data_IF_552419537546
#
_entry.id   IF_552419537546
#
_cell.length_a   1.000
_cell.length_b   1.000
_cell.length_c   1.000
_cell.angle_alpha   90.00
_cell.angle_beta   90.00
_cell.angle_gamma   90.00
#
_symmetry.space_group_name_H-M   'P 1'
#
loop_
_entity.id
_entity.type
_entity.pdbx_description
1 polymer ?
#
# COMPACT_ATOMS: atom_id res chain seq x y z
N UNK A 1 28.93 -20.48 3.80
CA UNK A 1 28.90 -19.86 4.49
C UNK A 1 27.33 -19.02 3.18
N UNK A 2 26.43 -18.72 3.37
CA UNK A 2 25.27 -18.24 2.12
C UNK A 2 26.10 -17.12 1.40
N UNK A 3 26.35 -17.31 -0.18
CA UNK A 3 27.05 -16.09 -0.85
C UNK A 3 25.53 -15.38 -0.89
N UNK A 4 26.16 -13.79 -0.58
CA UNK A 4 24.97 -12.81 -0.68
C UNK A 4 24.83 -12.72 -2.40
N UNK A 5 24.06 -12.67 -2.64
CA UNK A 5 23.53 -13.12 -4.12
C UNK A 5 23.13 -11.27 -4.65
N UNK A 6 23.61 -10.23 -4.00
CA UNK A 6 22.99 -9.00 -4.45
C UNK A 6 23.87 -7.52 -5.14
N UNK A 7 25.15 -8.59 -5.72
CA UNK A 7 26.14 -7.59 -5.80
C UNK A 7 27.41 -8.27 -7.43
N UNK A 8 26.68 -8.00 -8.52
CA UNK A 8 27.30 -8.44 -9.67
C UNK A 8 27.35 -7.38 -10.73
N UNK A 9 26.58 -6.55 -10.62
CA UNK A 9 26.69 -5.25 -11.73
C UNK A 9 27.43 -3.79 -11.35
N UNK A 10 28.42 -3.82 -12.18
CA UNK A 10 29.47 -2.91 -12.46
C UNK A 10 30.15 -1.82 -11.56
N UNK A 11 28.59 -1.02 -11.54
CA UNK A 11 29.06 -0.01 -10.40
C UNK A 11 29.14 -0.34 -9.08
N UNK A 12 28.77 -1.30 -8.61
CA UNK A 12 29.15 -2.06 -7.42
C UNK A 12 30.19 -3.12 -7.15
N UNK A 13 30.61 -3.65 -8.64
CA UNK A 13 32.20 -4.38 -8.51
C UNK A 13 33.41 -3.25 -7.95
N UNK A 14 33.15 -2.01 -8.50
CA UNK A 14 34.06 -0.90 -7.76
C UNK A 14 34.11 -0.50 -6.25
N UNK A 15 32.89 -1.17 -6.21
CA UNK A 15 32.76 -0.65 -4.50
C UNK A 15 32.75 -1.38 -3.25
N UNK A 16 33.11 -2.92 -3.94
CA UNK A 16 32.83 -4.00 -3.41
C UNK A 16 34.41 -4.20 -2.76
N UNK A 17 35.45 -3.70 -3.47
CA UNK A 17 36.66 -3.31 -3.46
C UNK A 17 37.36 -2.42 -2.52
N UNK A 18 36.48 -1.34 -2.30
CA UNK A 18 36.64 -0.29 -1.53
C UNK A 18 36.04 -0.26 0.00
N UNK A 19 35.15 -0.57 0.25
CA UNK A 19 34.82 -1.20 1.29
C UNK A 19 33.92 -2.02 1.48
N UNK A 20 33.95 -3.44 2.27
CA UNK A 20 32.83 -3.94 2.75
C UNK A 20 32.03 -3.95 3.17
N UNK A 21 30.39 -5.02 2.47
CA UNK A 21 29.51 -4.06 3.18
C UNK A 21 29.18 -4.79 4.50
N UNK A 22 29.86 -5.40 4.82
CA UNK A 22 29.95 -5.88 6.36
C UNK A 22 30.76 -5.12 7.64
N UNK A 23 31.33 -4.20 7.11
CA UNK A 23 31.76 -3.15 7.86
C UNK A 23 31.16 -2.26 7.58
N UNK A 24 30.22 -1.25 6.33
CA UNK A 24 29.18 -0.61 6.65
C UNK A 24 27.97 -1.19 7.75
N UNK A 25 27.84 -1.88 7.85
CA UNK A 25 26.49 -2.90 8.74
C UNK A 25 26.96 -3.13 10.12
N UNK A 26 28.59 -2.91 10.03
CA UNK A 26 28.92 -3.13 11.64
C UNK A 26 28.48 -1.00 12.60
N UNK A 27 28.89 -0.23 10.87
CA UNK A 27 28.77 0.90 11.76
C UNK A 27 27.44 1.62 12.07
N UNK A 28 26.32 0.60 11.86
CA UNK A 28 24.81 1.26 11.96
C UNK A 28 24.15 2.17 11.18
N UNK A 29 23.19 2.58 10.93
CA UNK A 29 22.59 2.86 9.86
C UNK A 29 22.42 4.63 10.53
N UNK A 30 22.25 4.92 11.75
CA UNK A 30 22.63 6.02 11.94
C UNK A 30 24.08 7.18 12.29
N UNK A 31 25.47 6.17 11.26
CA UNK A 31 26.47 6.79 11.41
C UNK A 31 26.66 7.67 10.05
N UNK A 32 27.21 8.74 10.82
CA UNK A 32 27.16 9.99 9.52
C UNK A 32 27.95 9.78 8.67
N UNK A 33 29.00 8.98 8.10
CA UNK A 33 29.82 8.34 7.50
C UNK A 33 29.06 6.96 6.48
N UNK A 34 28.08 6.56 6.91
CA UNK A 34 27.29 5.62 6.24
C UNK A 34 26.36 6.14 5.63
N UNK A 35 25.49 7.29 6.40
CA UNK A 35 24.42 7.88 5.73
C UNK A 35 25.24 8.68 3.99
N UNK A 36 26.30 9.02 4.57
CA UNK A 36 27.16 10.48 3.44
C UNK A 36 27.66 9.64 2.33
N UNK A 37 28.05 8.29 2.67
CA UNK A 37 28.29 7.09 1.68
C UNK A 37 26.74 6.59 1.11
N UNK A 38 25.65 6.40 1.31
CA UNK A 38 24.82 5.98 1.03
C UNK A 38 24.28 7.17 0.31
N UNK A 39 24.37 8.02 0.75
CA UNK A 39 23.93 9.50 -0.32
C UNK A 39 24.87 9.33 -1.09
N UNK A 40 25.59 9.18 -1.42
CA UNK A 40 26.58 9.48 -3.04
C UNK A 40 26.25 8.73 -3.74
N UNK A 41 25.93 7.16 -3.43
CA UNK A 41 25.58 5.96 -3.84
C UNK A 41 23.79 5.87 -4.00
N UNK A 42 23.20 7.22 -3.99
CA UNK A 42 22.05 7.28 -4.42
C UNK A 42 21.25 6.19 -3.91
N UNK A 43 21.71 5.24 -2.91
CA UNK A 43 20.76 4.48 -1.84
C UNK A 43 20.31 5.10 -0.73
N UNK A 44 18.97 4.93 -0.28
CA UNK A 44 18.82 5.23 1.04
C UNK A 44 19.31 4.70 2.19
N UNK A 45 19.53 5.32 3.27
CA UNK A 45 20.38 4.48 4.33
C UNK A 45 19.51 3.70 4.98
N UNK A 46 18.26 3.75 5.02
CA UNK A 46 16.95 2.91 5.42
C UNK A 46 16.99 1.63 5.03
N UNK A 47 17.47 1.39 4.02
CA UNK A 47 17.54 0.06 3.20
C UNK A 47 18.34 -0.75 4.11
N UNK A 48 19.54 -0.55 4.65
CA UNK A 48 20.56 -1.25 5.21
C UNK A 48 19.45 -2.09 6.27
N UNK A 49 18.40 -1.66 6.75
CA UNK A 49 18.26 -1.90 8.12
C UNK A 49 17.17 -3.53 7.26
N UNK A 50 16.77 -3.66 6.01
CA UNK A 50 16.04 -4.41 4.90
C UNK A 50 17.45 -6.02 5.25
N UNK A 51 18.25 -4.97 4.13
CA UNK A 51 19.38 -6.34 4.24
C UNK A 51 20.01 -7.14 5.68
N UNK A 52 19.99 -6.37 7.05
CA UNK A 52 20.12 -6.77 8.38
C UNK A 52 19.41 -7.70 8.04
N UNK A 53 18.22 -7.76 8.31
CA UNK A 53 16.74 -8.41 9.10
C UNK A 53 17.41 -10.10 8.71
N UNK A 54 17.22 -10.84 10.10
CA UNK A 54 17.95 -12.02 10.73
C UNK A 54 16.77 -13.22 10.79
N UNK A 55 15.72 -12.66 9.80
CA UNK A 55 14.43 -14.02 9.63
C UNK A 55 14.84 -14.38 8.31
N UNK A 56 14.57 -15.58 8.38
CA UNK A 56 14.96 -16.44 7.24
C UNK A 56 13.26 -17.51 7.04
N UNK A 57 12.82 -17.16 5.92
CA UNK A 57 11.45 -17.84 5.79
C UNK A 57 11.68 -18.95 4.68
N UNK A 58 11.16 -19.89 5.42
CA UNK A 58 11.62 -21.56 4.49
C UNK A 58 9.87 -21.67 3.85
N UNK A 59 10.61 -21.21 2.73
CA UNK A 59 9.17 -21.43 1.02
C UNK A 59 9.02 -22.36 0.83
N UNK A 60 9.47 -24.06 1.13
CA UNK A 60 9.64 -25.12 0.89
C UNK A 60 8.51 -25.37 0.89
N UNK A 61 7.73 -25.27 1.18
CA UNK A 61 5.80 -25.97 1.11
C UNK A 61 5.18 -24.97 0.26
N UNK A 62 5.62 -23.72 0.32
CA UNK A 62 4.83 -22.91 -1.40
C UNK A 62 5.86 -23.07 -2.47
N UNK A 63 6.74 -23.60 -2.21
CA UNK A 63 7.41 -23.63 -3.80
C UNK A 63 6.69 -24.86 -4.17
N UNK A 64 6.73 -25.95 -3.16
CA UNK A 64 6.12 -27.26 -3.52
C UNK A 64 4.63 -27.22 -4.59
N UNK A 65 3.77 -26.44 -3.93
CA UNK A 65 2.14 -25.86 -4.08
C UNK A 65 2.15 -25.33 -5.44
N UNK A 66 3.14 -24.15 -5.96
CA UNK A 66 3.24 -23.49 -6.90
C UNK A 66 3.55 -24.46 -7.74
N UNK A 67 4.80 -25.35 -7.51
CA UNK A 67 4.74 -25.99 -8.85
C UNK A 67 4.21 -27.24 -9.31
N UNK A 68 3.39 -27.54 -8.49
CA UNK A 68 2.04 -28.63 -8.18
C UNK A 68 1.01 -27.24 -9.40
N UNK A 69 0.78 -26.49 -8.96
CA UNK A 69 -0.43 -25.62 -9.94
C UNK A 69 0.35 -24.84 -10.83
N UNK A 70 1.33 -25.40 -11.25
CA UNK A 70 2.28 -24.58 -12.82
C UNK A 70 2.52 -23.38 -12.78
N UNK A 71 2.78 -23.14 -11.46
CA UNK A 71 3.00 -21.45 -11.33
C UNK A 71 4.74 -21.46 -10.52
N UNK A 72 5.45 -21.02 -11.31
CA UNK A 72 6.90 -20.65 -11.66
C UNK A 72 7.09 -19.19 -10.81
N UNK A 73 7.95 -19.50 -9.72
CA UNK A 73 7.69 -17.47 -9.27
C UNK A 73 9.37 -17.36 -9.68
N UNK A 74 9.83 -16.24 -10.77
CA UNK A 74 10.89 -15.96 -11.32
C UNK A 74 11.97 -15.67 -10.48
N UNK A 75 12.79 -16.19 -10.67
CA UNK A 75 14.29 -16.02 -10.23
C UNK A 75 14.86 -14.42 -10.16
N UNK A 76 14.64 -13.84 -8.44
CA UNK A 76 15.80 -12.48 -8.43
C UNK A 76 16.20 -12.08 -9.49
N UNK A 77 16.92 -12.66 -10.22
CA UNK A 77 17.89 -12.16 -11.23
C UNK A 77 16.79 -11.79 -12.43
N UNK A 78 15.73 -12.41 -12.76
CA UNK A 78 15.12 -12.66 -14.04
C UNK A 78 14.53 -10.57 -13.60
N UNK A 79 14.08 -10.56 -12.65
CA UNK A 79 13.62 -9.31 -12.75
C UNK A 79 14.27 -8.11 -11.94
N UNK A 80 15.49 -8.35 -11.64
CA UNK A 80 16.53 -7.16 -10.65
C UNK A 80 16.82 -6.10 -11.49
N UNK A 81 17.13 -6.15 -12.31
CA UNK A 81 16.63 -5.29 -13.77
C UNK A 81 16.17 -4.08 -14.20
N UNK A 82 14.81 -4.93 -14.08
CA UNK A 82 13.81 -4.12 -14.57
C UNK A 82 13.36 -3.06 -13.06
N UNK A 83 13.37 -3.54 -11.96
CA UNK A 83 13.15 -3.19 -10.69
C UNK A 83 14.30 -1.40 -10.56
N UNK A 84 15.42 -2.36 -11.06
CA UNK A 84 16.79 -1.50 -10.58
C UNK A 84 17.01 -0.30 -11.54
N UNK A 85 16.54 -0.60 -12.63
CA UNK A 85 16.14 0.35 -13.88
C UNK A 85 15.06 1.45 -13.27
N UNK A 86 13.87 1.04 -13.28
CA UNK A 86 12.83 1.77 -12.38
C UNK A 86 13.07 2.80 -11.50
N UNK A 87 13.72 2.14 -10.70
CA UNK A 87 14.39 2.70 -9.06
C UNK A 87 15.49 3.86 -9.71
N UNK A 88 16.25 3.61 -10.63
CA UNK A 88 17.28 4.75 -10.87
C UNK A 88 16.35 5.56 -12.14
N UNK A 89 15.41 5.25 -12.98
CA UNK A 89 14.62 6.20 -13.27
C UNK A 89 13.84 7.09 -12.66
N UNK A 90 13.23 6.37 -11.79
CA UNK A 90 11.57 7.27 -10.86
C UNK A 90 11.92 7.85 -9.53
N UNK A 91 13.04 7.16 -8.54
CA UNK A 91 13.70 7.81 -7.37
C UNK A 91 14.70 8.09 -7.04
N UNK A 92 16.07 7.47 -7.51
CA UNK A 92 16.84 7.88 -7.32
C UNK A 92 17.03 9.64 -7.64
N UNK A 93 16.87 10.00 -8.79
CA UNK A 93 17.43 11.40 -9.28
C UNK A 93 16.63 12.55 -8.36
N UNK A 94 15.79 12.14 -7.41
CA UNK A 94 15.00 13.17 -6.80
C UNK A 94 14.22 14.51 -7.70
N UNK A 95 14.27 14.15 -9.13
CA UNK A 95 13.70 14.73 -10.06
C UNK A 95 12.04 14.34 -10.02
N UNK A 96 11.01 14.56 -9.92
CA UNK A 96 9.73 14.41 -10.23
C UNK A 96 9.48 15.24 -11.58
N UNK A 97 10.56 14.64 -12.70
CA UNK A 97 10.16 15.50 -13.92
C UNK A 97 9.73 14.60 -14.80
N UNK A 98 8.65 14.58 -15.74
CA UNK A 98 7.58 13.69 -16.35
C UNK A 98 8.64 13.83 -17.88
N UNK A 99 9.53 13.18 -17.56
CA UNK A 99 10.01 12.77 -18.87
C UNK A 99 10.65 11.36 -19.14
N UNK A 100 9.65 10.39 -18.65
CA UNK A 100 10.34 9.36 -19.01
C UNK A 100 8.99 8.73 -20.24
N UNK A 101 10.09 7.76 -21.13
CA UNK A 101 10.18 7.11 -22.43
C UNK A 101 8.84 6.25 -22.20
N UNK A 102 8.03 7.34 -23.72
CA UNK A 102 7.16 6.55 -24.89
C UNK A 102 7.17 5.81 -24.82
N UNK A 103 7.71 4.43 -24.68
CA UNK A 103 7.04 2.84 -25.13
C UNK A 103 6.61 2.53 -23.55
N UNK A 104 6.75 2.64 -22.68
CA UNK A 104 6.14 2.46 -20.82
C UNK A 104 5.12 2.62 -21.07
N UNK A 105 4.46 4.60 -21.97
CA UNK A 105 3.57 5.23 -21.52
C UNK A 105 2.48 4.49 -23.07
N UNK A 106 2.99 3.40 -23.55
CA UNK A 106 1.77 3.36 -24.88
C UNK A 106 1.59 1.89 -24.26
N UNK A 107 2.23 1.47 -23.31
CA UNK A 107 1.96 0.10 -22.69
C UNK A 107 1.11 0.87 -21.60
N UNK A 108 1.86 1.06 -20.84
CA UNK A 108 0.72 1.47 -19.44
C UNK A 108 -0.80 1.75 -19.99
N UNK A 109 -0.79 2.40 -21.43
CA UNK A 109 -2.18 3.40 -21.69
C UNK A 109 -2.60 2.13 -22.57
N UNK A 110 -2.62 1.28 -22.74
CA UNK A 110 -3.21 -0.09 -23.59
C UNK A 110 -3.43 -1.12 -22.34
N UNK A 111 -2.73 -1.28 -21.34
CA UNK A 111 -3.62 -1.96 -20.45
C UNK A 111 -3.83 -1.40 -19.02
N UNK A 112 -3.79 0.28 -18.86
CA UNK A 112 -4.94 0.78 -17.81
C UNK A 112 -6.11 1.26 -18.64
N UNK A 113 -5.81 1.54 -20.17
CA UNK A 113 -7.75 1.30 -20.61
C UNK A 113 -8.24 -0.32 -20.39
N UNK A 114 -7.35 -1.04 -21.14
CA UNK A 114 -8.32 -2.75 -20.31
C UNK A 114 -8.50 -2.19 -19.00
N UNK A 115 -7.82 -2.23 -18.33
CA UNK A 115 -8.22 -2.16 -17.00
C UNK A 115 -9.14 -1.50 -16.19
N UNK A 116 -9.11 -0.13 -16.75
CA UNK A 116 -10.26 0.77 -16.02
C UNK A 116 -11.35 0.79 -17.54
N UNK A 117 -11.79 0.17 -18.45
CA UNK A 117 -12.44 -0.18 -19.08
C UNK A 117 -13.58 -1.46 -17.96
N UNK A 118 -12.22 -2.21 -17.74
CA UNK A 118 -13.16 -3.49 -17.01
C UNK A 118 -13.53 -3.13 -15.56
N UNK A 119 -12.97 -2.42 -15.10
CA UNK A 119 -13.54 -1.71 -13.62
C UNK A 119 -14.57 -0.88 -13.62
N UNK A 120 -14.71 0.21 -14.77
CA UNK A 120 -15.61 0.47 -14.93
C UNK A 120 -17.33 -0.41 -15.30
N UNK A 121 -17.10 -1.26 -16.05
CA UNK A 121 -18.05 -2.35 -16.08
C UNK A 121 -18.71 -2.96 -14.86
N UNK A 122 -18.06 -2.81 -13.52
CA UNK A 122 -17.87 -3.56 -12.51
C UNK A 122 -18.41 -2.51 -11.46
N UNK A 123 -18.21 -1.39 -11.18
CA UNK A 123 -18.62 -0.68 -10.54
C UNK A 123 -19.39 0.61 -10.80
N UNK A 124 -19.60 1.12 -12.24
CA UNK A 124 -20.29 2.42 -12.54
C UNK A 124 -21.28 2.15 -11.97
N UNK A 125 -22.11 3.61 -11.30
CA UNK A 125 -23.33 3.38 -10.92
C UNK A 125 -23.49 3.01 -9.63
N UNK A 126 -22.50 2.04 -9.13
CA UNK A 126 -22.47 1.20 -7.70
C UNK A 126 -21.76 2.02 -6.52
N UNK A 127 -22.81 1.63 -5.72
CA UNK A 127 -22.10 2.48 -4.23
C UNK A 127 -20.90 2.06 -3.64
N UNK A 128 -20.24 2.42 -2.79
CA UNK A 128 -18.74 1.81 -3.16
C UNK A 128 -18.19 2.75 -1.54
N UNK A 129 -18.39 2.30 -0.31
CA UNK A 129 -17.39 2.59 1.11
C UNK A 129 -16.29 2.25 0.68
N UNK A 130 -15.32 3.20 1.32
CA UNK A 130 -13.71 3.47 1.49
C UNK A 130 -13.54 3.81 2.73
N UNK A 131 -12.90 2.67 3.41
CA UNK A 131 -12.24 3.44 4.77
C UNK A 131 -11.26 3.68 4.47
N UNK A 132 -10.11 4.43 5.50
CA UNK A 132 -9.34 5.28 5.37
C UNK A 132 -8.49 5.97 3.88
N UNK A 133 -9.97 6.75 3.40
CA UNK A 133 -9.98 7.08 2.18
C UNK A 133 -8.79 8.41 1.64
N UNK A 134 -8.43 9.25 3.04
CA UNK A 134 -7.75 10.08 2.64
C UNK A 134 -6.10 10.42 2.70
N UNK A 135 -5.58 9.16 2.24
CA UNK A 135 -4.28 8.94 1.94
C UNK A 135 -4.12 7.75 1.31
N UNK A 136 -2.66 7.37 1.06
CA UNK A 136 -2.31 5.90 0.60
C UNK A 136 -3.34 5.08 -0.45
N UNK A 137 -2.90 3.86 -0.31
CA UNK A 137 -3.94 3.20 -0.89
C UNK A 137 -5.32 3.24 -1.11
N UNK A 138 -6.04 4.17 0.08
CA UNK A 138 -7.37 3.46 0.10
C UNK A 138 -8.06 5.36 -0.79
N UNK A 139 -7.14 6.29 -0.74
CA UNK A 139 -7.53 7.58 -1.78
C UNK A 139 -7.26 7.12 -2.87
N UNK A 140 -5.83 6.36 -3.63
CA UNK A 140 -5.69 6.06 -4.95
C UNK A 140 -7.14 4.75 -5.71
N UNK A 141 -7.65 3.87 -4.80
CA UNK A 141 -8.51 3.03 -4.61
C UNK A 141 -9.63 3.68 -4.76
N UNK A 142 -10.34 5.01 -3.97
CA UNK A 142 -11.15 6.53 -4.15
C UNK A 142 -11.45 6.88 -5.31
N UNK A 143 -10.22 7.25 -5.52
CA UNK A 143 -9.98 8.14 -7.03
C UNK A 143 -10.19 6.70 -7.92
N UNK A 144 -9.67 5.93 -8.24
CA UNK A 144 -10.29 5.26 -9.61
C UNK A 144 -11.64 4.68 -9.65
N UNK A 145 -12.29 4.59 -8.67
CA UNK A 145 -13.70 4.23 -8.33
C UNK A 145 -14.12 5.22 -9.17
N UNK A 146 -14.07 6.06 -8.47
CA UNK A 146 -14.80 7.87 -8.98
C UNK A 146 -14.57 7.69 -10.20
N UNK A 147 -13.25 7.38 -10.78
CA UNK A 147 -13.31 7.90 -11.99
C UNK A 147 -13.96 6.73 -12.87
N UNK A 148 -14.17 5.77 -12.23
CA UNK A 148 -14.79 4.44 -13.09
C UNK A 148 -16.73 4.57 -12.81
N UNK A 149 -16.84 5.81 -13.06
CA UNK A 149 -18.53 5.97 -12.23
C UNK A 149 -19.09 5.23 -11.19
N UNK A 150 -18.35 5.17 -10.12
CA UNK A 150 -19.08 4.40 -8.75
C UNK A 150 -19.22 6.10 -8.11
N UNK A 151 -20.27 5.75 -7.36
CA UNK A 151 -20.71 6.50 -6.53
C UNK A 151 -19.43 6.38 -5.28
N UNK A 152 -18.83 7.14 -4.55
CA UNK A 152 -17.77 7.14 -3.73
C UNK A 152 -18.01 7.32 -2.15
N UNK A 153 -17.96 6.74 -1.36
CA UNK A 153 -18.02 6.85 -0.22
C UNK A 153 -16.84 7.22 0.76
N UNK A 154 -16.21 8.22 1.04
CA UNK A 154 -14.81 8.03 2.13
C UNK A 154 -15.32 7.99 3.34
N UNK A 155 -14.35 7.22 3.90
CA UNK A 155 -14.15 7.33 5.93
C UNK A 155 -13.24 7.25 6.05
N UNK A 156 -13.39 8.41 7.21
CA UNK A 156 -11.86 8.62 7.48
C UNK A 156 -12.15 9.73 9.04
N UNK A 157 -11.40 9.56 10.05
CA UNK A 157 -11.18 10.31 10.86
C UNK A 157 -11.49 12.21 11.12
N UNK A 158 -10.41 12.36 9.93
CA UNK A 158 -10.15 13.98 10.16
C UNK A 158 -10.89 14.38 9.42
N UNK A 159 -12.32 15.09 9.59
CA UNK A 159 -13.39 16.21 8.64
C UNK A 159 -13.01 16.80 7.39
N UNK A 160 -11.65 17.82 8.00
CA UNK A 160 -11.14 18.63 7.18
C UNK A 160 -10.30 17.70 6.22
N UNK A 161 -9.34 16.18 6.00
CA UNK A 161 -9.11 16.00 5.12
C UNK A 161 -10.30 15.78 4.16
N UNK A 162 -11.30 14.86 4.42
CA UNK A 162 -12.30 14.08 3.93
C UNK A 162 -13.09 15.62 2.58
N UNK A 163 -13.25 16.52 3.60
CA UNK A 163 -13.33 17.72 2.38
C UNK A 163 -13.08 18.21 1.31
N UNK A 164 -11.49 17.91 1.88
CA UNK A 164 -10.33 18.32 0.78
C UNK A 164 -10.54 17.46 -0.53
N UNK A 165 -10.83 16.23 -0.02
CA UNK A 165 -10.45 14.81 -0.90
C UNK A 165 -11.83 14.81 -1.93
N UNK A 166 -12.36 15.06 -1.31
CA UNK A 166 -14.01 15.33 -1.90
C UNK A 166 -13.92 16.55 -2.89
N UNK A 167 -13.42 17.81 -2.33
CA UNK A 167 -13.57 18.66 -3.42
C UNK A 167 -12.87 18.68 -4.77
N UNK A 168 -11.49 17.75 -4.51
CA UNK A 168 -10.45 17.65 -5.30
C UNK A 168 -11.00 16.45 -6.49
N UNK A 169 -11.60 15.45 -5.55
CA UNK A 169 -12.27 14.15 -6.62
C UNK A 169 -14.07 14.65 -7.10
N UNK A 170 -14.85 15.62 -6.65
CA UNK A 170 -15.64 15.82 -7.52
C UNK A 170 -15.08 16.85 -8.47
N UNK A 171 -14.06 17.66 -8.35
CA UNK A 171 -13.65 18.88 -9.64
C UNK A 171 -12.45 17.56 -10.75
N UNK A 172 -12.55 16.62 -10.90
CA UNK A 172 -12.28 15.88 -11.54
C UNK A 172 -13.40 15.18 -11.85
N UNK A 173 -15.03 15.06 -11.86
CA UNK A 173 -15.99 14.70 -12.60
C UNK A 173 -16.04 13.63 -11.97
N UNK A 174 -16.19 13.16 -10.52
CA UNK A 174 -16.40 11.82 -9.36
C UNK A 174 -17.41 12.43 -8.54
N UNK A 175 -18.16 11.43 -8.56
CA UNK A 175 -19.61 11.42 -7.48
C UNK A 175 -19.14 10.47 -6.30
N UNK A 176 -18.77 11.87 -5.17
CA UNK A 176 -18.00 11.37 -4.04
C UNK A 176 -18.59 11.99 -2.60
N UNK A 177 -19.04 11.38 -1.87
CA UNK A 177 -19.33 11.59 -0.72
C UNK A 177 -18.22 11.38 0.47
N UNK A 178 -18.73 12.00 1.73
CA UNK A 178 -17.61 11.37 3.01
C UNK A 178 -18.42 11.72 4.32
N UNK A 179 -18.23 11.06 5.29
CA UNK A 179 -18.88 10.61 6.24
C UNK A 179 -17.35 10.82 7.30
N UNK A 180 -16.85 11.82 8.20
CA UNK A 180 -15.81 11.03 9.13
C UNK A 180 -16.37 10.05 10.27
N UNK A 181 -16.05 9.24 10.55
CA UNK A 181 -16.13 7.71 11.12
C UNK A 181 -14.51 7.29 11.52
N UNK A 182 -14.51 7.04 13.19
CA UNK A 182 -13.15 6.61 13.76
C UNK A 182 -13.82 4.76 13.57
N UNK A 183 -13.07 3.92 13.15
CA UNK A 183 -13.43 3.06 12.92
C UNK A 183 -13.38 2.25 14.10
N UNK A 184 -12.12 2.68 15.09
CA UNK A 184 -11.64 2.36 16.41
C UNK A 184 -12.65 2.12 17.18
N UNK A 185 -13.76 2.86 17.08
CA UNK A 185 -14.99 3.55 17.48
C UNK A 185 -15.92 2.21 17.13
N UNK A 186 -16.67 1.67 17.88
CA UNK A 186 -18.10 1.14 17.37
C UNK A 186 -19.19 1.57 17.19
N UNK A 187 -19.53 2.44 18.42
CA UNK A 187 -20.69 3.66 18.05
C UNK A 187 -20.55 4.18 16.72
N UNK A 188 -19.63 4.91 16.75
CA UNK A 188 -19.43 5.64 15.24
C UNK A 188 -19.21 4.81 14.51
N UNK A 189 -18.45 3.41 14.09
CA UNK A 189 -19.12 2.81 12.77
C UNK A 189 -20.94 2.75 12.62
N UNK A 190 -21.41 2.19 13.62
CA UNK A 190 -23.09 2.11 13.60
C UNK A 190 -23.64 3.52 13.09
N UNK A 191 -22.97 4.68 13.27
CA UNK A 191 -23.37 5.79 13.01
C UNK A 191 -23.66 6.08 11.62
N UNK A 192 -21.95 6.03 11.62
CA UNK A 192 -21.70 5.87 10.15
C UNK A 192 -22.56 5.09 9.00
N UNK A 193 -22.89 3.70 8.99
CA UNK A 193 -23.78 3.01 8.59
C UNK A 193 -25.04 3.49 8.29
N UNK A 194 -25.33 3.98 9.92
CA UNK A 194 -27.04 4.98 9.37
C UNK A 194 -27.01 5.93 8.75
N UNK A 195 -25.82 6.23 8.93
CA UNK A 195 -25.92 7.88 7.93
C UNK A 195 -25.79 7.27 6.34
N UNK A 196 -24.52 6.51 6.44
CA UNK A 196 -24.78 5.86 4.85
C UNK A 196 -25.93 5.58 4.28
N UNK A 197 -26.56 4.71 4.15
CA UNK A 197 -27.88 4.32 4.22
C UNK A 197 -28.83 5.03 4.32
N UNK A 198 -28.99 5.78 5.44
CA UNK A 198 -30.17 7.02 4.98
C UNK A 198 -29.87 8.15 4.02
N UNK A 199 -29.18 8.25 3.23
CA UNK A 199 -28.41 9.29 2.60
C UNK A 199 -27.89 8.40 1.30
N UNK A 200 -27.84 7.11 0.62
CA UNK A 200 -27.62 6.69 -0.21
C UNK A 200 -27.98 5.22 -0.76
N UNK A 201 -29.24 4.93 0.84
CA UNK A 201 -30.02 3.78 0.50
C UNK A 201 -29.29 2.50 0.73
N UNK A 202 -28.44 1.88 -0.41
CA UNK A 202 -27.82 1.18 0.02
C UNK A 202 -26.17 1.54 -0.04
N UNK A 203 -25.04 -0.10 0.22
CA UNK A 203 -23.98 -0.04 -0.12
C UNK A 203 -23.82 -1.45 -0.79
N UNK A 204 -22.79 -1.53 -2.22
CA UNK A 204 -22.99 -2.32 -3.04
C UNK A 204 -21.68 -3.34 -2.93
N UNK A 205 -20.37 -2.72 -2.35
CA UNK A 205 -18.82 -2.31 -1.98
C UNK A 205 -18.56 -2.19 -1.02
N UNK A 206 -18.07 -2.78 0.09
CA UNK A 206 -17.12 -2.36 1.01
C UNK A 206 -15.93 -2.30 1.27
N UNK A 207 -14.80 -1.51 1.38
CA UNK A 207 -13.49 -1.61 0.87
C UNK A 207 -13.12 -1.46 2.20
N UNK A 208 -12.44 -2.42 3.02
CA UNK A 208 -12.20 -2.41 4.54
C UNK A 208 -10.35 -2.21 4.18
N UNK A 209 -10.05 -0.86 3.88
CA UNK A 209 -8.77 -0.41 3.97
C UNK A 209 -8.02 0.10 5.32
N UNK A 210 -8.76 0.72 5.79
CA UNK A 210 -8.46 1.67 7.69
C UNK A 210 -7.66 0.67 8.20
N UNK A 211 -6.53 0.75 8.73
CA UNK A 211 -5.34 -0.11 9.06
C UNK A 211 -4.43 0.58 9.47
N UNK A 212 -3.56 -0.09 10.56
CA UNK A 212 -2.16 0.70 11.30
C UNK A 212 -1.52 -0.58 11.60
N UNK A 213 -0.07 -0.44 11.92
CA UNK A 213 0.72 -1.25 11.70
C UNK A 213 1.81 -0.65 12.81
N UNK A 214 1.94 -1.06 13.75
CA UNK A 214 3.05 -0.86 15.08
C UNK A 214 4.09 -1.98 14.66
N UNK A 215 5.17 -1.33 14.20
CA UNK A 215 6.33 -1.89 13.97
C UNK A 215 7.39 -1.69 15.44
N UNK A 216 7.19 -2.69 16.09
CA UNK A 216 7.96 -2.92 16.85
C UNK A 216 8.02 -4.90 17.76
N UNK A 217 9.28 -4.74 18.36
CA UNK A 217 10.06 -6.33 18.59
C UNK A 217 9.36 -6.15 20.16
N UNK A 218 8.69 -7.47 20.37
CA UNK A 218 8.49 -7.71 22.01
C UNK A 218 8.84 -7.57 22.84
N UNK A 219 10.38 -7.49 22.83
CA UNK A 219 11.09 -7.32 23.92
C UNK A 219 11.09 -5.88 23.90
N UNK A 220 10.93 -5.08 23.16
CA UNK A 220 10.62 -3.21 23.57
C UNK A 220 9.14 -2.99 23.66
N UNK A 221 8.23 -3.71 23.93
CA UNK A 221 6.60 -3.72 24.04
C UNK A 221 6.40 -4.48 25.78
N UNK A 222 7.19 -4.88 26.39
CA UNK A 222 6.63 -5.20 27.15
C UNK A 222 5.60 -4.64 28.20
N UNK A 223 5.80 -3.12 28.51
CA UNK A 223 4.99 -2.40 28.73
C UNK A 223 4.02 -2.03 28.21
N UNK A 224 4.02 -2.02 26.94
CA UNK A 224 3.25 -1.75 25.77
C UNK A 224 1.69 -2.51 24.88
N UNK A 225 1.01 -3.32 26.34
CA UNK A 225 0.09 -4.10 25.47
C UNK A 225 -1.22 -2.99 24.62
N UNK A 226 -1.24 -1.76 25.60
CA UNK A 226 -2.22 -1.17 24.43
C UNK A 226 -1.95 -1.03 23.16
N UNK A 227 -1.03 -0.96 22.72
CA UNK A 227 -0.54 -1.23 21.04
C UNK A 227 -1.14 -1.84 20.36
N UNK A 228 -1.28 -3.58 21.31
CA UNK A 228 -1.67 -4.40 20.60
C UNK A 228 -3.53 -4.10 20.48
N UNK A 229 -4.00 -3.69 21.75
CA UNK A 229 -5.32 -3.65 21.63
C UNK A 229 -5.81 -2.36 20.76
N UNK A 230 -4.99 -1.14 20.58
CA UNK A 230 -5.15 -0.85 19.64
C UNK A 230 -5.51 -0.76 18.20
N UNK A 231 -4.41 -1.87 17.79
CA UNK A 231 -4.18 -2.71 16.78
C UNK A 231 -5.00 -3.11 16.17
N UNK A 232 -5.72 -4.48 16.99
CA UNK A 232 -6.43 -5.29 16.80
C UNK A 232 -8.36 -4.55 16.70
N UNK A 233 -8.36 -3.44 17.45
CA UNK A 233 -9.63 -2.57 17.54
C UNK A 233 -9.80 -1.99 16.83
N UNK A 234 -8.70 -1.53 15.94
CA UNK A 234 -9.17 -0.73 14.37
C UNK A 234 -9.40 -1.60 13.03
N UNK A 235 -8.00 -2.92 13.32
CA UNK A 235 -7.60 -3.67 12.20
C UNK A 235 -8.93 -4.91 11.90
N UNK A 236 -9.25 -5.29 13.33
CA UNK A 236 -10.02 -6.52 13.13
C UNK A 236 -11.50 -6.06 13.80
N UNK A 237 -11.46 -5.44 14.95
CA UNK A 237 -13.03 -5.14 15.24
C UNK A 237 -13.87 -4.13 14.86
N UNK A 238 -13.17 -3.10 14.57
CA UNK A 238 -13.75 -1.90 13.27
C UNK A 238 -14.80 -2.51 11.73
N UNK A 239 -13.57 -3.04 11.36
CA UNK A 239 -13.87 -3.42 10.39
C UNK A 239 -14.64 -4.88 10.40
N UNK A 240 -14.63 -5.83 11.16
CA UNK A 240 -16.15 -6.53 11.87
C UNK A 240 -16.98 -6.14 11.91
N UNK A 241 -17.21 -4.51 12.71
CA UNK A 241 -18.26 -4.13 13.03
C UNK A 241 -18.87 -3.45 11.72
N UNK A 242 -18.36 -3.07 10.60
CA UNK A 242 -18.37 -2.50 9.82
C UNK A 242 -19.43 -3.59 8.72
N UNK A 243 -18.69 -4.31 8.58
CA UNK A 243 -19.15 -5.63 7.93
C UNK A 243 -20.52 -6.19 8.71
N UNK A 244 -20.51 -6.77 9.85
CA UNK A 244 -21.67 -7.29 10.25
C UNK A 244 -23.28 -5.88 10.21
N UNK A 245 -22.85 -4.77 9.87
CA UNK A 245 -23.86 -3.35 9.88
C UNK A 245 -24.23 -3.52 8.71
N UNK A 246 -23.06 -3.78 7.71
CA UNK A 246 -23.58 -3.33 5.92
C UNK A 246 -24.03 -4.57 5.29
N UNK A 247 -24.05 -5.62 5.92
CA UNK A 247 -23.53 -7.00 4.84
C UNK A 247 -25.87 -7.86 5.26
N UNK A 248 -26.33 -7.58 6.07
CA UNK A 248 -27.78 -7.39 5.90
C UNK A 248 -28.42 -7.02 4.95
N UNK A 249 -27.97 -5.21 5.14
CA UNK A 249 -28.70 -4.76 3.82
C UNK A 249 -28.08 -5.33 2.37
N UNK A 250 -27.05 -5.79 2.37
CA UNK A 250 -26.31 -6.23 1.12
C UNK A 250 -27.03 -7.70 0.49
N UNK A 251 -27.48 -8.60 1.37
CA UNK A 251 -27.93 -9.78 1.43
C UNK A 251 -29.55 -9.38 0.73
N UNK A 252 -29.39 -8.35 1.44
CA UNK A 252 -31.78 -8.25 1.37
C UNK A 252 -31.81 -7.51 -0.29
N UNK A 253 -30.64 -7.20 -1.10
CA UNK A 253 -31.09 -6.73 -2.27
C UNK A 253 -30.48 -8.01 -3.48
N UNK A 254 -29.73 -8.91 -3.23
CA UNK A 254 -29.38 -10.16 -3.58
C UNK A 254 -30.41 -11.78 -3.69
#
# INVERSE_FOLDING_TARGET
>A
GPKTLIWDNGVVKNLGKAIPVNQLLKLGTDNVLTKQLMKQLGVPADLLKFVSYPTHFDSTRTASLLVKGGISCPAPEEYFDAIWSYWEQHLASGKTSGAGLNMDNTVKKLLGRSNSQRLRKEVEGKVVVVTGATSGIGLDCATKLAQAGATVILAARTPEKLDEEVKKLRKAGGDVYAYPCDISDMADCDKFVATVLKNHDHVDVLINNAGRSIRRSISSSYDRFHDYERTMQLNYFGSLRLIMNVLPHMEQRH
#
